data_IF_398796250783
#
_entry.id   IF_398796250783
#
_cell.length_a   1.000
_cell.length_b   1.000
_cell.length_c   1.000
_cell.angle_alpha   90.00
_cell.angle_beta   90.00
_cell.angle_gamma   90.00
#
_symmetry.space_group_name_H-M   'P 1'
#
loop_
_entity.id
_entity.type
_entity.pdbx_description
1 polymer ?
#
# COMPACT_ATOMS: atom_id res chain seq x y z
N UNK A 1 13.23 -11.75 -20.51
CA UNK A 1 11.67 -11.92 -20.32
C UNK A 1 11.21 -11.86 -19.02
N UNK A 2 10.17 -11.01 -18.83
CA UNK A 2 9.62 -9.98 -17.63
C UNK A 2 8.34 -10.91 -17.61
N UNK A 3 7.83 -12.04 -17.41
CA UNK A 3 6.84 -13.32 -17.85
C UNK A 3 5.47 -13.32 -17.23
N UNK A 4 5.10 -12.37 -16.14
CA UNK A 4 4.04 -12.54 -16.05
C UNK A 4 3.67 -10.95 -15.00
N UNK A 5 4.16 -9.89 -14.81
CA UNK A 5 3.72 -8.45 -14.15
C UNK A 5 3.30 -7.98 -15.18
N UNK A 6 2.53 -7.43 -14.80
CA UNK A 6 1.93 -6.06 -16.13
C UNK A 6 1.85 -4.79 -15.09
N UNK A 7 1.92 -3.86 -15.49
CA UNK A 7 2.12 -2.78 -14.60
C UNK A 7 1.26 -1.36 -15.38
N UNK A 8 -0.07 -1.14 -15.40
CA UNK A 8 -0.44 -0.12 -16.09
C UNK A 8 -1.20 1.15 -15.08
N UNK A 9 -2.19 2.36 -15.29
CA UNK A 9 -2.71 3.08 -14.80
C UNK A 9 -4.47 2.83 -15.16
N UNK A 10 -4.68 2.78 -13.82
CA UNK A 10 -6.41 2.98 -13.77
C UNK A 10 -6.83 3.96 -12.62
N UNK A 11 -7.53 4.70 -13.44
CA UNK A 11 -8.29 5.61 -12.95
C UNK A 11 -6.88 6.74 -12.34
N UNK A 12 -6.17 7.06 -13.28
CA UNK A 12 -4.87 7.70 -12.55
C UNK A 12 -3.96 7.11 -11.69
N UNK A 13 -4.18 6.36 -11.06
CA UNK A 13 -3.23 5.74 -10.39
C UNK A 13 -2.57 4.67 -10.87
N UNK A 14 -0.85 4.49 -10.19
CA UNK A 14 -0.49 3.04 -10.56
C UNK A 14 -1.49 1.85 -10.43
N UNK A 15 -1.35 0.78 -11.29
CA UNK A 15 -1.12 -0.43 -10.64
C UNK A 15 -0.02 -1.67 -10.89
N UNK A 16 0.58 -2.58 -10.56
CA UNK A 16 1.48 -3.82 -10.27
C UNK A 16 0.50 -4.91 -10.20
N UNK A 17 0.46 -5.94 -11.49
CA UNK A 17 -0.35 -7.40 -11.26
C UNK A 17 0.41 -8.21 -11.58
N UNK A 18 0.79 -9.45 -10.69
CA UNK A 18 0.74 -10.87 -11.52
C UNK A 18 0.07 -11.88 -11.28
N UNK A 19 -0.22 -12.72 -12.72
CA UNK A 19 -1.05 -13.68 -12.44
C UNK A 19 -0.57 -15.13 -12.38
N UNK A 20 -0.29 -15.66 -11.43
CA UNK A 20 -0.24 -17.14 -11.14
C UNK A 20 -0.95 -18.14 -11.32
N UNK A 21 -0.69 -19.12 -11.55
CA UNK A 21 -1.12 -20.63 -11.41
C UNK A 21 -1.19 -20.75 -10.43
N UNK A 22 -0.26 -21.03 -9.43
CA UNK A 22 -0.01 -21.85 -8.37
C UNK A 22 -0.04 -20.98 -7.26
N UNK A 23 -0.91 -21.49 -5.53
CA UNK A 23 -1.08 -20.48 -5.23
C UNK A 23 0.33 -20.52 -4.11
N UNK A 24 1.04 -21.75 -3.97
CA UNK A 24 2.23 -21.29 -3.34
C UNK A 24 3.20 -20.34 -4.07
N UNK A 25 3.38 -20.18 -4.95
CA UNK A 25 4.15 -19.72 -5.96
C UNK A 25 3.17 -17.58 -5.17
N UNK A 26 2.33 -17.34 -5.39
CA UNK A 26 1.42 -16.46 -5.46
C UNK A 26 1.67 -16.34 -3.73
N UNK A 27 2.06 -17.03 -2.54
CA UNK A 27 2.01 -16.77 -1.58
C UNK A 27 3.60 -16.06 -1.40
N UNK A 28 4.39 -16.76 -2.03
CA UNK A 28 5.40 -16.53 -1.97
C UNK A 28 5.84 -14.84 -2.69
N UNK A 29 5.53 -15.05 -3.58
CA UNK A 29 5.52 -13.15 -3.86
C UNK A 29 5.08 -12.62 -3.39
N UNK A 30 3.93 -12.67 -2.78
CA UNK A 30 2.84 -11.52 -1.64
C UNK A 30 4.08 -11.24 -0.49
N UNK A 31 4.76 -12.90 0.37
CA UNK A 31 5.64 -12.80 1.15
C UNK A 31 6.83 -11.81 1.05
N UNK A 32 7.07 -12.44 -0.58
CA UNK A 32 8.26 -11.48 -0.65
C UNK A 32 8.20 -10.11 -1.01
N UNK A 33 6.99 -9.47 -1.47
CA UNK A 33 6.53 -8.12 -1.42
C UNK A 33 6.59 -7.65 -0.30
N UNK A 34 6.15 -8.02 0.87
CA UNK A 34 5.92 -7.67 1.76
C UNK A 34 7.32 -7.55 2.99
N UNK A 35 8.56 -8.41 2.50
CA UNK A 35 9.81 -7.91 3.26
C UNK A 35 10.46 -6.91 2.49
N UNK A 36 10.10 -6.89 0.96
CA UNK A 36 10.55 -5.16 0.53
C UNK A 36 9.43 -4.37 1.29
N UNK A 37 9.15 -4.39 2.06
CA UNK A 37 7.89 -3.55 2.59
C UNK A 37 6.79 -2.66 1.34
N UNK A 38 6.97 -3.79 0.66
CA UNK A 38 6.03 -3.08 -0.53
C UNK A 38 4.40 -4.01 -0.24
N UNK A 39 3.50 -2.81 -0.10
CA UNK A 39 1.98 -3.44 0.43
C UNK A 39 1.56 -4.05 -0.60
N UNK A 40 0.96 -5.47 -0.85
CA UNK A 40 0.18 -6.02 -1.91
C UNK A 40 -0.89 -7.04 -1.71
N UNK A 41 -1.86 -7.20 -2.29
CA UNK A 41 -3.36 -7.90 -1.95
C UNK A 41 -2.66 -8.93 -2.88
N UNK A 42 -2.85 -10.30 -2.01
CA UNK A 42 -2.82 -11.31 -2.40
C UNK A 42 -4.75 -11.92 -2.98
N UNK A 43 -5.28 -12.46 -4.00
CA UNK A 43 -7.01 -12.96 -4.06
C UNK A 43 -6.67 -13.59 -4.97
N UNK A 44 -7.61 -15.29 -4.66
CA UNK A 44 -8.25 -15.63 -6.25
C UNK A 44 -8.78 -15.10 -7.23
N UNK A 45 -8.59 -15.34 -8.12
CA UNK A 45 -9.93 -14.95 -9.27
C UNK A 45 -10.86 -15.93 -10.39
N UNK A 46 -10.05 -17.05 -10.47
CA UNK A 46 -10.50 -18.11 -10.73
C UNK A 46 -9.93 -19.72 -10.15
N UNK A 47 -10.80 -20.58 -10.91
CA UNK A 47 -9.70 -22.09 -10.53
C UNK A 47 -8.42 -21.67 -11.22
N UNK A 48 -7.32 -22.04 -10.32
CA UNK A 48 -5.77 -22.23 -10.76
C UNK A 48 -5.33 -20.27 -11.40
N UNK A 49 -5.94 -19.74 -10.86
CA UNK A 49 -6.03 -18.48 -11.14
C UNK A 49 -5.60 -17.18 -10.14
N UNK A 50 -4.60 -17.02 -9.17
CA UNK A 50 -4.12 -16.34 -8.27
C UNK A 50 -3.91 -15.17 -8.61
N UNK A 51 -4.01 -13.61 -8.19
CA UNK A 51 -3.64 -12.43 -8.28
C UNK A 51 -2.78 -11.71 -7.05
N UNK A 52 -1.80 -11.59 -7.13
CA UNK A 52 -0.79 -10.69 -6.42
C UNK A 52 -0.19 -8.98 -7.25
N UNK A 53 -1.49 -7.86 -6.43
CA UNK A 53 -1.72 -6.96 -6.84
C UNK A 53 -1.22 -5.87 -6.07
N UNK A 54 -0.36 -4.69 -6.52
CA UNK A 54 0.31 -3.42 -6.15
C UNK A 54 -0.50 -2.31 -6.05
N UNK A 55 -1.51 -1.73 -5.82
CA UNK A 55 -2.03 -0.80 -5.73
C UNK A 55 -1.94 0.54 -4.99
N UNK A 56 -1.09 0.67 -4.22
CA UNK A 56 -0.67 1.87 -3.08
C UNK A 56 0.45 2.65 -3.80
N UNK A 57 0.80 3.90 -4.45
CA UNK A 57 1.25 4.19 -4.80
C UNK A 57 2.87 4.68 -4.45
N UNK A 58 2.99 4.34 -2.97
CA UNK A 58 4.68 4.32 -2.43
C UNK A 58 5.14 2.88 -2.71
N UNK A 59 3.99 1.49 -2.87
CA UNK A 59 4.45 0.40 -3.01
C UNK A 59 5.07 -0.02 -4.41
N UNK A 60 4.33 0.97 -5.59
CA UNK A 60 4.86 0.85 -6.54
C UNK A 60 5.95 1.61 -6.62
N UNK A 61 5.71 2.78 -6.09
CA UNK A 61 7.27 3.81 -6.53
C UNK A 61 8.97 2.39 -6.04
N UNK A 62 8.62 1.73 -4.76
CA UNK A 62 9.32 1.08 -4.53
C UNK A 62 9.52 0.06 -5.12
N UNK A 63 8.62 -0.70 -5.51
CA UNK A 63 8.88 -1.58 -6.34
C UNK A 63 9.63 -1.60 -7.84
N UNK A 64 9.32 -0.55 -8.27
CA UNK A 64 9.98 0.04 -9.15
C UNK A 64 11.57 0.95 -8.69
N UNK A 65 11.86 1.08 -7.86
CA UNK A 65 13.22 1.78 -7.54
C UNK A 65 14.31 0.46 -7.11
N UNK A 66 13.67 -0.41 -6.46
CA UNK A 66 14.02 -1.49 -5.43
C UNK A 66 14.26 -2.79 -6.37
N UNK A 67 13.24 -3.38 -6.86
CA UNK A 67 13.38 -4.61 -7.78
C UNK A 67 13.36 -3.71 -9.38
N UNK A 68 12.58 -3.21 -9.95
CA UNK A 68 12.82 -2.73 -10.95
C UNK A 68 11.43 -3.52 -12.24
N UNK A 69 12.30 -3.16 -13.36
CA UNK A 69 11.42 -4.12 -14.44
C UNK A 69 13.06 -4.38 -14.83
N UNK A 70 13.07 -6.05 -16.16
CA UNK A 70 13.70 -5.91 -17.04
C UNK A 70 13.72 -5.69 -18.44
N UNK A 71 14.14 -5.09 -19.04
CA UNK A 71 13.85 -5.15 -20.54
C UNK A 71 13.14 -3.91 -20.96
N UNK A 72 12.33 -4.04 -22.04
CA UNK A 72 11.23 -2.52 -22.43
C UNK A 72 10.47 -1.84 -21.87
N UNK A 73 10.19 -2.89 -21.28
CA UNK A 73 9.10 -2.30 -19.73
C UNK A 73 10.00 -1.43 -18.31
N UNK A 74 11.14 -1.53 -18.01
CA UNK A 74 12.05 0.04 -17.82
C UNK A 74 11.97 0.97 -17.71
N UNK A 75 11.69 1.37 -19.70
CA UNK A 75 11.70 2.48 -19.83
C UNK A 75 10.06 3.26 -20.39
N UNK A 76 9.14 2.29 -19.61
CA UNK A 76 8.06 2.27 -20.51
C UNK A 76 7.21 3.42 -19.13
N UNK A 77 7.54 3.66 -17.81
CA UNK A 77 6.73 4.09 -16.86
C UNK A 77 7.25 5.50 -16.16
N UNK A 78 6.72 6.73 -16.16
CA UNK A 78 6.82 7.83 -15.51
C UNK A 78 6.25 7.14 -14.03
N UNK A 79 7.05 8.39 -13.29
CA UNK A 79 7.17 8.47 -11.87
C UNK A 79 5.44 8.93 -11.16
N UNK A 80 4.89 8.42 -10.38
CA UNK A 80 3.65 8.37 -10.21
C UNK A 80 3.67 9.91 -8.82
N UNK A 81 3.56 10.98 -9.28
CA UNK A 81 3.65 12.19 -7.99
C UNK A 81 2.61 12.09 -7.07
N UNK A 82 1.25 11.86 -7.68
CA UNK A 82 0.55 12.08 -6.65
C UNK A 82 -0.16 10.93 -5.82
N UNK A 83 -0.11 11.18 -4.72
CA UNK A 83 -0.44 10.31 -2.98
C UNK A 83 -1.94 10.12 -3.44
N UNK A 84 -2.55 9.11 -3.77
CA UNK A 84 -3.50 8.36 -3.31
C UNK A 84 -4.15 7.85 -2.02
N UNK A 85 -5.47 8.54 -1.82
CA UNK A 85 -6.10 8.37 -0.30
C UNK A 85 -6.54 7.03 -0.58
N UNK A 86 -5.89 6.24 0.45
CA UNK A 86 -6.29 4.65 0.78
C UNK A 86 -6.60 4.67 2.30
N UNK A 87 -7.66 3.19 1.95
CA UNK A 87 -8.19 2.72 3.33
C UNK A 87 -6.84 1.65 3.67
N UNK A 88 -6.07 1.69 3.09
CA UNK A 88 -4.64 0.43 3.14
C UNK A 88 -3.94 1.17 4.67
N UNK A 89 -3.81 0.27 5.95
CA UNK A 89 -3.38 0.47 6.69
C UNK A 89 -3.86 1.20 7.59
N UNK A 90 -5.49 1.69 7.49
CA UNK A 90 -6.28 2.59 8.22
C UNK A 90 -6.87 1.93 9.23
N UNK A 91 -6.56 2.59 10.20
CA UNK A 91 -7.34 1.10 11.59
C UNK A 91 -8.54 1.29 11.24
N UNK A 92 -9.56 0.32 12.06
CA UNK A 92 -10.92 -0.28 12.04
C UNK A 92 -11.97 1.27 13.05
N UNK A 93 -12.98 1.39 12.59
CA UNK A 93 -13.20 2.84 13.29
C UNK A 93 -13.96 2.20 14.29
N UNK A 94 -13.44 1.32 15.07
CA UNK A 94 -14.02 0.67 16.57
C UNK A 94 -12.59 0.95 17.59
N UNK A 95 -11.56 0.90 16.90
CA UNK A 95 -10.19 1.08 17.84
C UNK A 95 -10.22 2.82 18.15
N UNK A 96 -11.10 3.33 17.08
CA UNK A 96 -10.48 5.15 17.01
C UNK A 96 -10.77 5.55 18.65
N UNK A 97 -12.13 4.58 19.11
CA UNK A 97 -12.32 5.16 20.52
C UNK A 97 -11.32 4.71 21.57
N UNK A 98 -10.73 3.24 21.62
CA UNK A 98 -9.81 3.07 22.34
C UNK A 98 -8.51 4.00 22.52
N UNK A 99 -8.18 4.34 21.29
CA UNK A 99 -7.07 5.46 21.01
C UNK A 99 -7.22 6.78 21.28
N UNK A 100 -8.89 7.21 21.39
CA UNK A 100 -8.86 8.62 22.42
C UNK A 100 -9.05 8.24 23.70
N UNK A 101 -9.52 7.65 24.23
CA UNK A 101 -9.28 7.33 25.84
C UNK A 101 -8.14 6.91 26.35
N UNK A 102 -7.25 6.20 25.71
CA UNK A 102 -5.92 5.61 26.38
C UNK A 102 -4.63 7.23 25.82
N UNK A 103 -5.21 7.84 24.67
CA UNK A 103 -4.76 8.97 24.72
C UNK A 103 -4.81 10.00 25.88
N UNK A 104 -6.60 10.48 26.22
CA UNK A 104 -6.86 11.12 27.04
C UNK A 104 -5.82 10.71 28.47
N UNK A 105 -6.16 9.57 28.83
CA UNK A 105 -5.51 8.76 30.18
C UNK A 105 -4.51 9.23 30.56
N UNK A 106 -3.10 9.40 29.32
CA UNK A 106 -2.15 9.79 29.50
C UNK A 106 -1.70 11.58 29.35
N UNK A 107 -2.90 11.92 29.08
CA UNK A 107 -2.69 13.50 29.26
C UNK A 107 -2.27 14.01 27.97
N UNK A 108 -2.43 13.18 27.02
CA UNK A 108 -2.04 13.83 25.13
C UNK A 108 -3.27 14.11 24.62
N UNK A 109 -3.25 15.16 23.64
CA UNK A 109 -3.92 15.16 22.46
C UNK A 109 -3.71 14.18 21.35
N UNK A 110 -4.53 14.24 20.65
CA UNK A 110 -4.57 13.05 19.47
C UNK A 110 -3.85 14.06 18.41
N UNK A 111 -3.57 15.31 18.77
CA UNK A 111 -2.45 15.73 17.67
C UNK A 111 -1.03 15.18 18.34
N UNK A 112 -0.69 15.61 19.74
CA UNK A 112 0.70 15.28 20.23
C UNK A 112 0.20 13.82 20.35
N UNK A 113 -0.44 12.66 20.07
CA UNK A 113 -0.19 11.64 20.15
C UNK A 113 0.91 11.32 18.30
N UNK A 114 -0.06 11.93 17.59
CA UNK A 114 -0.23 11.60 16.06
C UNK A 114 1.70 12.37 15.68
N UNK A 115 1.89 13.42 16.05
CA UNK A 115 3.03 14.18 16.31
C UNK A 115 4.26 12.72 16.75
N UNK A 116 4.19 12.17 18.22
CA UNK A 116 4.82 11.22 18.35
C UNK A 116 4.92 9.80 17.94
N UNK A 117 3.69 9.33 17.23
CA UNK A 117 4.25 8.42 16.18
C UNK A 117 4.74 8.94 14.83
N UNK A 118 4.91 10.09 14.52
CA UNK A 118 5.80 10.08 13.29
C UNK A 118 4.94 10.40 12.36
N UNK A 119 3.28 10.89 12.71
CA UNK A 119 2.32 11.02 11.64
C UNK A 119 2.52 12.21 11.02
N UNK A 120 2.50 12.32 9.89
CA UNK A 120 2.56 13.25 8.96
C UNK A 120 2.07 14.13 9.25
N UNK A 121 1.43 15.32 8.98
CA UNK A 121 0.39 16.25 9.36
C UNK A 121 -0.38 16.55 8.85
N UNK A 122 -1.42 17.22 9.13
CA UNK A 122 -2.63 17.22 8.44
C UNK A 122 -3.26 18.02 7.02
N UNK A 123 -2.67 16.71 5.98
CA UNK A 123 -2.27 17.14 4.57
C UNK A 123 -2.14 16.07 3.75
N UNK A 124 -0.90 15.64 4.42
CA UNK A 124 0.29 14.49 4.09
C UNK A 124 0.00 13.21 4.82
N UNK A 125 -0.86 12.52 3.97
CA UNK A 125 -1.68 11.01 4.15
C UNK A 125 -1.82 10.59 6.03
N UNK A 126 -1.18 11.78 6.93
CA UNK A 126 -0.74 11.35 8.68
C UNK A 126 -2.47 11.80 8.99
N UNK A 127 -2.42 11.75 10.55
CA UNK A 127 -3.34 12.01 11.19
C UNK A 127 -4.00 13.16 11.31
N UNK A 128 -5.24 13.19 10.72
CA UNK A 128 -6.18 14.68 10.41
C UNK A 128 -7.61 14.37 11.68
N UNK A 129 -7.35 15.17 12.55
CA UNK A 129 -8.30 15.49 13.79
C UNK A 129 -9.87 15.69 12.94
N UNK A 130 -10.03 16.05 11.96
CA UNK A 130 -11.24 17.12 11.56
C UNK A 130 -11.83 16.20 10.63
N UNK A 131 -11.41 15.04 10.17
CA UNK A 131 -11.65 13.92 9.25
C UNK A 131 -12.60 13.01 10.19
N UNK A 132 -13.78 13.33 10.31
CA UNK A 132 -14.99 12.45 10.46
C UNK A 132 -14.40 10.94 9.77
N UNK A 133 -13.54 9.90 10.47
CA UNK A 133 -13.99 8.97 10.34
C UNK A 133 -14.69 7.64 11.10
#
# INVERSE_FOLDING_TARGET
>A
MSCDGTIYSMAGYPRIEFAVASEGLAQDLHHAFVRFGIVSKLWKKKDRCWRVEITEPASVDRYQRDIGWIGGKALRFERFDEPRRSNVGMLPKQIWREIRSATRARGLTMTELAFRAAERGAGDRGFNPHVSR
#
